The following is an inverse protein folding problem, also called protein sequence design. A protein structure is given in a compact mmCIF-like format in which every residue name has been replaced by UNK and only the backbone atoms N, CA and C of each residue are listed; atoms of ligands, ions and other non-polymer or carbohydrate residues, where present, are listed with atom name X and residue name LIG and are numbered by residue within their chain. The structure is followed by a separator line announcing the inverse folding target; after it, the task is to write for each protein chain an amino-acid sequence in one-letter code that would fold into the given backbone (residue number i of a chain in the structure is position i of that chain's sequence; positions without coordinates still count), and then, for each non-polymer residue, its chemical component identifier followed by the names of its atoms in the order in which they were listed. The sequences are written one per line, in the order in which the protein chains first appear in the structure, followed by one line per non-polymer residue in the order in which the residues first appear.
data_IF_300427417540
#
_entry.id   IF_300427417540
#
_cell.length_a   1.000
_cell.length_b   1.000
_cell.length_c   1.000
_cell.angle_alpha   90.00
_cell.angle_beta   90.00
_cell.angle_gamma   90.00
#
_symmetry.space_group_name_H-M   'P 1'
#
loop_
_entity.id
_entity.type
_entity.pdbx_description
1 polymer ?
#
# COMPACT_ATOMS: atom_id res chain seq x y z
N UNK A 1 24.93 12.67 -18.31
CA UNK A 1 23.86 13.01 -18.35
C UNK A 1 24.53 14.05 -16.78
N UNK A 2 24.24 15.64 -17.21
CA UNK A 2 24.78 16.01 -15.71
C UNK A 2 23.68 15.99 -14.50
N UNK A 3 25.39 16.04 -13.80
CA UNK A 3 25.09 15.60 -12.81
C UNK A 3 24.40 16.46 -11.51
N UNK A 4 23.22 15.92 -11.09
CA UNK A 4 22.44 17.03 -10.61
C UNK A 4 22.39 17.87 -9.19
N UNK A 5 23.07 19.01 -9.29
CA UNK A 5 23.83 19.37 -8.02
C UNK A 5 22.99 20.03 -6.57
N UNK A 6 23.07 19.47 -5.45
CA UNK A 6 23.14 19.65 -4.35
C UNK A 6 21.65 18.40 -3.99
N UNK A 7 22.05 18.13 -2.83
CA UNK A 7 20.77 16.50 -2.06
C UNK A 7 19.64 16.79 -2.54
N UNK A 8 19.10 15.31 -2.89
CA UNK A 8 18.00 15.45 -2.69
C UNK A 8 17.03 15.58 -1.86
N UNK A 9 15.86 15.69 -2.28
CA UNK A 9 14.48 16.83 -1.83
C UNK A 9 14.07 15.61 -0.43
N UNK A 10 13.83 16.23 0.29
CA UNK A 10 13.65 15.16 1.66
C UNK A 10 11.78 14.84 2.18
N UNK A 11 11.36 14.02 2.62
CA UNK A 11 9.96 13.95 2.62
C UNK A 11 9.45 14.16 3.96
N UNK A 12 10.20 14.25 4.76
CA UNK A 12 10.20 14.57 6.29
C UNK A 12 9.00 15.60 7.00
N UNK A 13 8.73 16.74 6.10
CA UNK A 13 7.84 17.73 6.54
C UNK A 13 6.44 17.33 6.08
N UNK A 14 6.22 16.54 5.29
CA UNK A 14 5.04 16.58 4.64
C UNK A 14 4.11 15.56 5.84
N UNK A 15 3.57 16.12 5.94
CA UNK A 15 1.94 16.01 7.04
C UNK A 15 0.58 15.47 6.77
N UNK A 16 1.06 16.13 5.22
CA UNK A 16 -0.79 15.67 4.53
C UNK A 16 0.00 15.07 3.22
N UNK A 17 -0.88 14.05 2.87
CA UNK A 17 -0.80 13.51 1.59
C UNK A 17 -0.28 14.42 0.66
N UNK A 18 -1.40 15.57 0.44
CA UNK A 18 -0.96 16.52 -1.08
C UNK A 18 0.72 17.11 -0.45
N UNK A 19 0.84 17.14 0.51
CA UNK A 19 2.41 17.83 0.55
C UNK A 19 3.28 16.80 0.70
N UNK A 20 2.85 15.64 0.80
CA UNK A 20 4.15 14.36 0.54
C UNK A 20 3.87 14.45 -1.39
N UNK A 21 2.81 13.84 -1.91
CA UNK A 21 2.84 14.12 -3.25
C UNK A 21 3.29 15.60 -3.96
N UNK A 22 3.85 16.69 -2.99
CA UNK A 22 4.53 17.62 -3.53
C UNK A 22 6.06 17.23 -3.21
N UNK A 23 6.28 16.67 -2.43
CA UNK A 23 7.17 16.48 -2.21
C UNK A 23 8.49 15.50 -3.67
N UNK A 24 7.22 14.48 -4.00
CA UNK A 24 7.39 13.50 -4.98
C UNK A 24 7.58 14.44 -6.27
N UNK A 25 7.09 15.31 -6.34
CA UNK A 25 7.03 16.43 -7.41
C UNK A 25 8.43 16.78 -8.02
N UNK A 26 8.87 17.69 -6.70
CA UNK A 26 10.02 18.18 -5.89
C UNK A 26 10.95 17.34 -6.68
N UNK A 27 11.43 15.94 -6.30
CA UNK A 27 12.34 14.72 -6.52
C UNK A 27 12.12 14.50 -7.90
N UNK A 28 11.27 14.38 -7.95
CA UNK A 28 10.94 14.22 -10.66
C UNK A 28 11.55 15.49 -10.69
N UNK A 29 11.39 16.83 -10.05
CA UNK A 29 12.32 17.91 -10.76
C UNK A 29 13.66 17.92 -10.56
N UNK A 30 14.18 17.22 -9.28
CA UNK A 30 15.46 17.57 -8.49
C UNK A 30 16.08 16.41 -9.87
N UNK A 31 15.46 15.15 -10.15
CA UNK A 31 16.34 14.06 -11.05
C UNK A 31 16.13 14.81 -12.67
N UNK A 32 15.49 16.30 -13.04
CA UNK A 32 15.74 16.68 -14.12
C UNK A 32 14.37 16.42 -14.88
N UNK A 33 13.39 15.95 -14.37
CA UNK A 33 11.93 15.73 -15.23
C UNK A 33 12.34 14.61 -15.97
N UNK A 34 12.76 13.36 -15.90
CA UNK A 34 12.99 12.61 -16.81
C UNK A 34 11.25 11.82 -17.47
N UNK A 35 11.70 11.48 -18.60
CA UNK A 35 10.14 11.03 -19.55
C UNK A 35 9.76 9.85 -18.58
N UNK A 36 8.61 9.69 -18.71
CA UNK A 36 8.30 8.43 -17.42
C UNK A 36 8.66 7.29 -17.84
N UNK A 37 8.85 7.10 -19.28
CA UNK A 37 9.23 5.89 -19.65
C UNK A 37 11.24 5.59 -19.61
N UNK A 38 11.46 7.01 -19.10
CA UNK A 38 13.00 6.70 -19.62
C UNK A 38 13.76 6.24 -17.64
N UNK A 39 12.14 6.83 -16.76
CA UNK A 39 12.58 6.63 -15.75
C UNK A 39 12.31 5.27 -15.05
N UNK A 40 11.32 4.58 -15.71
CA UNK A 40 10.75 3.26 -15.14
C UNK A 40 11.71 2.55 -15.77
N UNK A 41 12.53 3.04 -16.84
CA UNK A 41 13.55 1.48 -17.59
C UNK A 41 14.43 1.16 -16.34
N UNK A 42 14.74 2.25 -15.50
CA UNK A 42 15.73 1.93 -14.19
C UNK A 42 15.54 0.70 -12.84
N UNK A 43 14.01 0.75 -12.83
CA UNK A 43 13.33 -0.37 -11.51
C UNK A 43 12.31 -0.82 -12.32
N UNK A 44 12.92 -2.17 -11.84
CA UNK A 44 11.24 -3.07 -12.00
C UNK A 44 10.37 -2.88 -11.56
N UNK A 45 8.88 -3.14 -12.29
CA UNK A 45 8.25 -2.77 -10.98
C UNK A 45 7.47 -1.32 -11.53
N UNK A 46 7.60 -0.50 -11.83
CA UNK A 46 7.43 0.68 -11.62
C UNK A 46 6.76 0.73 -13.41
N UNK A 47 5.35 1.48 -13.54
CA UNK A 47 4.48 1.47 -14.82
C UNK A 47 4.88 3.09 -15.14
N UNK A 48 4.28 3.56 -16.36
CA UNK A 48 4.42 5.43 -16.57
C UNK A 48 3.40 5.64 -15.76
N UNK A 49 2.02 4.72 -16.24
CA UNK A 49 0.78 4.72 -15.60
C UNK A 49 0.84 5.08 -14.17
N UNK A 50 1.69 4.29 -13.63
CA UNK A 50 1.73 4.47 -12.23
C UNK A 50 2.17 5.89 -12.01
N UNK A 51 3.60 6.07 -12.11
CA UNK A 51 3.76 7.19 -11.62
C UNK A 51 3.32 8.28 -12.60
N UNK A 52 2.25 8.39 -13.16
CA UNK A 52 0.74 9.70 -13.66
C UNK A 52 -0.08 9.60 -12.74
N UNK A 53 -0.42 8.28 -11.84
CA UNK A 53 -1.02 8.23 -10.86
C UNK A 53 -0.71 8.78 -9.62
N UNK A 54 0.73 8.59 -9.36
CA UNK A 54 1.35 9.44 -8.31
C UNK A 54 1.58 10.87 -8.35
N UNK A 55 1.86 11.29 -9.38
CA UNK A 55 2.32 12.82 -9.46
C UNK A 55 1.68 13.58 -10.55
N UNK A 56 0.98 13.02 -11.46
CA UNK A 56 0.11 13.81 -12.10
C UNK A 56 -0.77 14.63 -12.01
N UNK A 57 -1.72 15.14 -12.91
CA UNK A 57 -2.74 16.12 -12.50
C UNK A 57 -4.03 15.53 -11.97
N UNK A 58 -4.26 14.60 -11.59
CA UNK A 58 -5.28 13.93 -10.43
C UNK A 58 -4.36 12.85 -9.93
N UNK A 59 -3.31 13.41 -8.75
CA UNK A 59 -2.98 12.42 -8.10
C UNK A 59 -3.68 11.68 -7.12
N UNK A 60 -3.41 10.48 -7.09
CA UNK A 60 -4.65 9.06 -5.93
C UNK A 60 -4.67 10.33 -4.00
N UNK A 61 -5.33 10.11 -3.89
CA UNK A 61 -5.27 10.84 -2.68
C UNK A 61 -4.72 10.08 -1.25
N UNK A 62 -4.38 8.92 -1.27
CA UNK A 62 -3.14 8.07 -0.79
C UNK A 62 -2.57 7.36 -1.65
N UNK A 63 -1.29 7.81 -2.36
CA UNK A 63 -0.26 7.12 -3.36
C UNK A 63 -0.13 5.66 -2.97
N UNK A 64 -0.45 4.29 -3.34
CA UNK A 64 0.64 2.79 -2.86
C UNK A 64 1.96 3.04 -2.47
N UNK A 65 2.09 2.50 -1.28
CA UNK A 65 3.60 2.52 -0.87
C UNK A 65 4.27 1.89 -2.16
N UNK A 66 4.27 0.82 -2.55
CA UNK A 66 5.50 0.43 -3.07
C UNK A 66 5.58 1.14 -4.53
N UNK A 67 4.15 1.75 -4.92
CA UNK A 67 4.59 2.33 -6.27
C UNK A 67 5.53 3.56 -6.00
N UNK A 68 5.45 4.33 -4.63
CA UNK A 68 6.22 5.62 -3.89
C UNK A 68 7.43 4.93 -3.94
N UNK A 69 7.53 4.06 -3.50
CA UNK A 69 8.77 3.51 -3.04
C UNK A 69 10.04 3.39 -4.39
N UNK A 70 9.51 2.62 -5.70
CA UNK A 70 10.33 2.56 -6.95
C UNK A 70 9.94 3.58 -7.38
N UNK A 71 9.14 4.40 -7.46
CA UNK A 71 9.55 6.33 -7.84
C UNK A 71 10.63 6.72 -7.28
N UNK A 72 10.73 6.70 -6.14
CA UNK A 72 12.03 7.52 -5.67
C UNK A 72 13.23 6.85 -5.63
N UNK A 73 12.73 5.15 -5.60
CA UNK A 73 14.69 4.60 -6.23
C UNK A 73 14.73 5.02 -7.59
N UNK A 74 13.56 4.86 -8.38
CA UNK A 74 13.84 5.34 -9.60
C UNK A 74 14.54 7.04 -10.31
N UNK A 75 14.13 7.98 -9.38
CA UNK A 75 14.37 9.44 -9.23
C UNK A 75 15.66 9.40 -8.50
N UNK A 76 16.31 8.69 -7.58
CA UNK A 76 17.28 8.79 -6.54
C UNK A 76 18.38 7.93 -7.83
N UNK A 77 18.53 6.76 -8.17
CA UNK A 77 18.96 6.14 -9.01
C UNK A 77 18.97 6.95 -10.91
N UNK A 78 18.12 7.88 -11.29
CA UNK A 78 18.19 8.44 -12.19
C UNK A 78 19.42 10.00 -12.19
N UNK A 79 18.91 10.51 -10.28
CA UNK A 79 19.84 12.14 -10.31
C UNK A 79 21.23 11.57 -9.49
N UNK A 80 21.13 10.22 -9.42
CA UNK A 80 22.73 9.24 -9.00
C UNK A 80 23.08 9.72 -7.77
N UNK A 81 22.16 9.90 -6.70
CA UNK A 81 22.23 10.03 -5.46
C UNK A 81 23.36 8.84 -4.81
N UNK A 82 24.04 9.29 -4.00
CA UNK A 82 25.04 8.77 -3.12
C UNK A 82 24.55 7.52 -2.14
N UNK A 83 23.40 7.62 -1.69
CA UNK A 83 22.72 6.65 -0.75
C UNK A 83 21.08 6.28 -1.09
N UNK A 84 20.83 5.91 -2.03
CA UNK A 84 19.71 5.70 -2.42
C UNK A 84 19.28 4.57 -1.70
N UNK A 85 19.28 3.94 -0.88
CA UNK A 85 18.90 2.66 -0.12
C UNK A 85 18.10 3.53 1.27
N UNK A 86 19.41 4.31 1.36
CA UNK A 86 19.13 5.42 2.65
C UNK A 86 17.81 6.07 2.57
N UNK A 87 17.84 7.03 1.64
CA UNK A 87 16.67 7.80 1.21
C UNK A 87 15.62 6.95 1.31
N UNK A 88 15.29 5.98 0.26
CA UNK A 88 14.16 5.09 0.02
C UNK A 88 13.70 4.75 1.20
N UNK A 89 14.76 4.16 2.01
CA UNK A 89 14.04 3.85 3.54
C UNK A 89 12.98 5.29 4.44
N UNK A 90 13.61 6.35 4.39
CA UNK A 90 13.48 7.67 4.05
C UNK A 90 11.88 7.79 4.03
N UNK A 91 11.74 7.98 2.72
CA UNK A 91 10.62 7.96 2.21
C UNK A 91 9.74 6.81 2.39
N UNK A 92 9.65 5.72 2.25
CA UNK A 92 9.12 4.76 3.16
C UNK A 92 8.80 4.85 4.64
N UNK A 93 9.33 4.83 5.41
CA UNK A 93 9.02 5.37 6.71
C UNK A 93 7.90 6.48 6.83
N UNK A 94 8.59 7.93 5.97
CA UNK A 94 7.02 9.29 6.15
C UNK A 94 6.16 8.57 5.77
N UNK A 95 5.88 7.51 4.42
CA UNK A 95 4.31 7.27 3.54
C UNK A 95 4.14 6.21 4.78
N UNK A 96 4.45 5.41 5.47
CA UNK A 96 4.05 5.07 6.84
C UNK A 96 3.52 5.76 8.00
N UNK A 97 4.40 6.77 8.44
CA UNK A 97 3.63 7.67 9.25
C UNK A 97 2.34 8.65 8.80
N UNK A 98 2.17 8.97 7.69
CA UNK A 98 1.43 9.39 7.01
C UNK A 98 -0.08 8.12 7.07
N UNK A 99 0.04 7.04 7.07
CA UNK A 99 -0.77 5.74 6.70
C UNK A 99 -1.20 5.61 7.99
N UNK A 100 -0.88 6.04 9.37
CA UNK A 100 -1.65 5.62 10.31
C UNK A 100 -2.56 6.46 11.10
N UNK A 101 -3.79 6.11 10.93
CA UNK A 101 -5.16 6.50 11.72
C UNK A 101 -4.59 6.87 12.87
N UNK A 102 -4.30 8.32 13.35
CA UNK A 102 -4.81 8.72 14.53
C UNK A 102 -3.08 9.46 14.76
N UNK A 103 -2.22 9.56 13.93
CA UNK A 103 -0.97 10.76 13.77
C UNK A 103 -1.40 12.00 14.78
N UNK A 104 -0.97 12.27 16.26
CA UNK A 104 -1.48 14.07 16.61
C UNK A 104 -0.53 14.51 15.77
N UNK A 105 -1.13 16.02 15.01
CA UNK A 105 -0.12 16.78 14.57
C UNK A 105 0.80 17.15 15.23
N UNK A 106 2.27 16.56 14.85
CA UNK A 106 3.72 16.83 14.76
C UNK A 106 4.09 18.37 15.25
N UNK A 107 4.42 18.98 16.40
CA UNK A 107 4.27 19.97 16.31
C UNK A 107 5.45 20.84 15.74
N UNK A 108 5.09 21.90 14.41
CA UNK A 108 6.03 22.50 13.81
C UNK A 108 7.55 23.04 14.58
N UNK A 109 7.88 22.34 14.83
CA UNK A 109 9.82 22.61 14.96
C UNK A 109 10.05 24.11 13.45
N UNK A 110 9.50 24.74 13.58
CA UNK A 110 9.99 26.02 12.83
C UNK A 110 11.26 26.67 13.87
N UNK A 111 12.66 26.86 12.87
CA UNK A 111 13.96 26.52 13.99
C UNK A 111 14.00 27.99 14.40
N UNK A 112 14.76 27.75 15.51
CA UNK A 112 16.18 28.78 15.97
C UNK A 112 15.67 29.64 16.72
N UNK A 113 15.83 29.94 18.15
CA UNK A 113 17.43 29.91 18.49
C UNK A 113 17.26 30.15 19.72
N UNK A 114 18.27 29.55 20.65
CA UNK A 114 18.74 30.22 22.42
C UNK A 114 18.84 29.32 23.11
N UNK A 115 19.84 28.74 23.09
CA UNK A 115 20.65 28.64 24.42
C UNK A 115 19.88 27.73 25.70
N UNK A 116 20.96 27.76 26.90
CA UNK A 116 20.67 27.09 27.79
C UNK A 116 20.57 26.07 28.44
N UNK A 117 21.60 25.08 28.68
CA UNK A 117 21.70 24.09 29.95
C UNK A 117 20.21 23.56 30.78
N UNK A 118 20.59 22.38 31.65
CA UNK A 118 19.93 21.99 32.39
C UNK A 118 20.28 20.36 32.30
N UNK A 119 20.88 20.13 32.72
CA UNK A 119 20.87 18.36 32.99
C UNK A 119 19.83 17.75 33.86
N UNK A 120 18.93 16.78 33.29
CA UNK A 120 18.37 15.78 33.89
C UNK A 120 18.56 14.45 33.44
N UNK A 121 19.30 13.99 35.01
CA UNK A 121 18.92 12.64 34.77
C UNK A 121 17.73 11.96 34.82
N UNK A 122 17.71 10.91 34.10
CA UNK A 122 16.11 10.05 34.31
C UNK A 122 16.89 8.54 33.97
N UNK A 123 16.71 7.92 34.74
CA UNK A 123 16.61 6.42 35.28
C UNK A 123 16.54 5.70 34.03
N UNK A 124 17.32 4.68 33.81
CA UNK A 124 17.30 3.55 33.13
C UNK A 124 15.65 2.89 33.69
N UNK A 125 14.46 2.87 32.44
CA UNK A 125 13.56 1.79 32.36
C UNK A 125 13.70 1.16 31.56
N UNK A 126 14.31 0.46 31.04
CA UNK A 126 14.45 -1.02 29.71
C UNK A 126 13.15 -1.36 29.45
N UNK A 127 12.20 -0.25 28.96
CA UNK A 127 11.03 -1.75 28.88
C UNK A 127 11.26 -2.31 27.16
N UNK A 128 11.70 -3.28 27.41
CA UNK A 128 12.31 -4.09 26.39
C UNK A 128 10.88 -4.99 26.24
N UNK A 129 9.59 -4.23 25.56
CA UNK A 129 8.78 -4.65 24.74
C UNK A 129 9.24 -5.85 23.76
N UNK A 130 9.17 -7.12 23.96
CA UNK A 130 9.58 -8.10 23.10
C UNK A 130 9.01 -7.96 22.14
N UNK A 131 8.90 -8.17 20.88
CA UNK A 131 8.79 -8.06 19.55
C UNK A 131 8.50 -9.40 19.41
N UNK A 132 6.38 -9.49 19.91
CA UNK A 132 5.98 -10.86 19.77
C UNK A 132 5.87 -11.10 18.09
N UNK A 133 6.84 -11.79 17.23
CA UNK A 133 6.21 -12.23 15.82
C UNK A 133 4.96 -12.36 15.94
N UNK A 134 4.19 -12.52 15.61
CA UNK A 134 3.00 -13.04 15.41
C UNK A 134 3.05 -14.32 14.81
N UNK A 135 3.29 -15.77 15.09
CA UNK A 135 3.12 -16.55 14.18
C UNK A 135 2.32 -16.39 13.10
N UNK A 136 2.71 -16.73 12.18
CA UNK A 136 1.42 -16.92 10.75
C UNK A 136 0.35 -17.79 11.34
N UNK A 137 -0.79 -16.91 11.90
CA UNK A 137 -2.53 -17.02 12.04
C UNK A 137 -2.48 -18.04 10.36
N UNK A 138 -2.83 -19.68 10.67
CA UNK A 138 -3.70 -21.01 9.82
C UNK A 138 -4.72 -20.24 9.23
N UNK A 139 -5.19 -18.85 9.47
CA UNK A 139 -6.75 -18.65 9.17
C UNK A 139 -6.25 -16.70 8.65
N UNK A 140 -7.85 -16.42 8.61
CA UNK A 140 -8.23 -14.84 8.30
C UNK A 140 -8.07 -14.12 9.78
N UNK A 141 -7.31 -12.64 9.78
CA UNK A 141 -8.11 -12.12 10.81
C UNK A 141 -9.05 -10.85 10.30
N UNK A 142 -9.82 -10.64 11.41
CA UNK A 142 -10.73 -9.41 11.74
C UNK A 142 -10.14 -7.75 11.44
N UNK A 143 -10.29 -7.25 10.38
CA UNK A 143 -9.60 -5.81 10.71
C UNK A 143 -10.56 -5.12 10.54
N UNK A 144 -10.60 -3.92 11.88
CA UNK A 144 -11.37 -2.84 11.78
C UNK A 144 -11.20 -2.02 10.96
N UNK A 145 -11.96 -1.43 10.22
CA UNK A 145 -12.06 -0.58 9.21
C UNK A 145 -13.11 0.00 8.30
N UNK A 146 -13.22 0.96 7.82
CA UNK A 146 -14.56 1.33 6.61
C UNK A 146 -13.63 1.10 5.04
N UNK A 147 -14.58 0.24 4.27
CA UNK A 147 -14.61 0.40 2.68
C UNK A 147 -15.81 0.99 2.16
N UNK A 148 -15.68 1.69 1.04
CA UNK A 148 -17.09 1.77 0.15
C UNK A 148 -16.63 0.74 -0.89
N UNK A 149 -17.76 -0.13 -1.02
CA UNK A 149 -17.93 -0.81 -2.43
C UNK A 149 -18.77 -0.29 -2.98
N UNK A 150 -18.00 0.32 -4.41
CA UNK A 150 -18.28 1.64 -5.17
C UNK A 150 -19.16 0.02 -6.54
N UNK A 151 -19.45 -0.95 -6.77
CA UNK A 151 -20.12 -1.88 -7.03
C UNK A 151 -21.32 -2.04 -6.28
N UNK A 152 -21.81 -2.32 -5.33
CA UNK A 152 -22.98 -2.48 -4.18
C UNK A 152 -23.59 -1.12 -4.06
N UNK A 153 -22.16 -0.23 -3.95
CA UNK A 153 -22.75 1.41 -3.13
C UNK A 153 -23.23 0.69 -1.85
N UNK A 154 -22.71 -0.25 -0.87
CA UNK A 154 -22.76 -0.35 0.46
C UNK A 154 -20.81 0.08 0.78
N UNK A 155 -21.30 0.31 2.19
CA UNK A 155 -20.10 0.85 3.13
C UNK A 155 -19.99 -0.31 4.33
N UNK A 156 -18.69 -0.83 4.25
CA UNK A 156 -18.22 -2.20 5.28
C UNK A 156 -17.61 -1.79 6.49
N UNK A 157 -18.06 -1.95 7.35
CA UNK A 157 -17.53 -1.56 8.82
C UNK A 157 -16.02 -2.32 9.46
N UNK A 158 -15.98 -3.65 8.86
CA UNK A 158 -14.81 -4.32 8.67
C UNK A 158 -14.42 -4.89 7.96
N UNK A 159 -13.25 -5.82 7.88
CA UNK A 159 -12.80 -6.73 6.41
C UNK A 159 -11.45 -7.69 7.56
N UNK A 160 -11.79 -8.84 6.12
CA UNK A 160 -11.12 -9.97 7.19
C UNK A 160 -9.67 -10.36 5.87
N UNK A 161 -8.35 -9.69 6.95
CA UNK A 161 -7.25 -10.61 6.06
C UNK A 161 -7.07 -11.44 6.11
N UNK A 162 -6.91 -12.17 4.95
CA UNK A 162 -6.31 -14.22 4.95
C UNK A 162 -5.12 -14.21 4.13
N UNK A 163 -4.41 -15.23 4.43
CA UNK A 163 -3.07 -15.57 3.44
C UNK A 163 -3.96 -15.68 2.23
N UNK A 164 -3.20 -15.05 0.96
CA UNK A 164 -3.78 -16.04 -0.19
C UNK A 164 -2.07 -16.06 -1.07
N UNK A 165 -2.65 -16.56 -2.30
CA UNK A 165 -1.21 -16.46 -3.28
C UNK A 165 -1.36 -14.68 -3.96
N UNK A 166 -0.03 -14.56 -3.97
CA UNK A 166 0.04 -13.61 -4.93
C UNK A 166 -0.06 -14.00 -6.64
N UNK A 167 -0.69 -12.32 -7.00
CA UNK A 167 -1.37 -12.45 -8.57
C UNK A 167 -2.69 -12.96 -9.43
N UNK A 168 -3.00 -13.59 -7.95
CA UNK A 168 -4.61 -13.95 -7.74
C UNK A 168 -5.88 -12.99 -8.65
N UNK A 169 -6.16 -13.98 -9.44
CA UNK A 169 -7.36 -13.26 -10.50
C UNK A 169 -8.50 -13.29 -9.60
N UNK A 170 -9.28 -11.88 -9.80
CA UNK A 170 -10.55 -11.51 -9.11
C UNK A 170 -11.36 -11.67 -10.24
N UNK A 171 -12.64 -12.41 -9.68
CA UNK A 171 -13.61 -12.57 -11.21
C UNK A 171 -15.08 -11.92 -10.84
N UNK A 172 -15.51 -11.73 -11.96
CA UNK A 172 -16.53 -10.60 -12.02
C UNK A 172 -17.80 -11.26 -11.26
N UNK A 173 -17.87 -12.46 -11.33
CA UNK A 173 -19.04 -13.79 -10.85
C UNK A 173 -17.95 -14.90 -9.46
N UNK A 174 -19.25 -15.50 -8.87
CA UNK A 174 -18.59 -16.53 -7.93
C UNK A 174 -18.23 -17.39 -9.01
N UNK A 175 -17.45 -17.46 -9.74
CA UNK A 175 -17.51 -18.14 -11.07
C UNK A 175 -16.09 -18.21 -11.99
N UNK A 176 -15.28 -19.09 -12.89
CA UNK A 176 -14.38 -18.80 -13.33
C UNK A 176 -14.58 -18.17 -14.73
N UNK A 177 -14.51 -17.12 -15.22
CA UNK A 177 -14.87 -16.73 -16.41
C UNK A 177 -14.21 -15.52 -16.66
N UNK A 178 -14.88 -13.95 -17.00
CA UNK A 178 -13.93 -12.65 -16.72
C UNK A 178 -13.25 -11.94 -15.62
N UNK A 179 -12.02 -12.28 -15.61
CA UNK A 179 -11.08 -11.66 -14.62
C UNK A 179 -11.21 -10.29 -14.75
N UNK A 180 -11.70 -9.37 -13.45
CA UNK A 180 -12.13 -7.92 -13.29
C UNK A 180 -10.52 -6.99 -12.61
N UNK A 181 -10.09 -8.00 -11.60
CA UNK A 181 -8.73 -7.22 -11.15
C UNK A 181 -8.19 -8.45 -11.25
N UNK A 182 -6.60 -8.47 -10.11
CA UNK A 182 -5.33 -9.19 -9.64
C UNK A 182 -5.42 -8.77 -8.33
N UNK A 183 -5.16 -9.70 -7.63
CA UNK A 183 -4.66 -9.38 -6.10
C UNK A 183 -3.29 -9.63 -6.17
N UNK A 184 -2.39 -8.71 -6.37
CA UNK A 184 -0.68 -8.74 -6.07
C UNK A 184 -0.56 -9.08 -4.86
N UNK A 185 -0.93 -8.79 -3.78
CA UNK A 185 -0.55 -8.43 -2.88
C UNK A 185 -0.93 -9.83 -1.58
N UNK A 186 -0.02 -10.33 -0.74
CA UNK A 186 -0.39 -11.50 0.30
C UNK A 186 0.35 -11.11 1.74
N UNK A 187 -0.95 -10.97 2.79
CA UNK A 187 -1.86 -11.36 2.85
C UNK A 187 -2.98 -10.18 1.98
N UNK A 188 -4.14 -11.04 1.36
CA UNK A 188 -5.51 -9.79 1.06
C UNK A 188 -6.28 -9.29 1.88
N UNK A 189 -7.49 -8.60 1.97
CA UNK A 189 -8.15 -8.21 2.45
C UNK A 189 -9.73 -9.15 1.39
N UNK A 190 -10.51 -9.24 2.38
CA UNK A 190 -11.80 -10.04 1.86
C UNK A 190 -12.93 -9.09 2.80
N UNK A 191 -14.43 -9.22 2.38
CA UNK A 191 -15.62 -8.29 3.14
C UNK A 191 -16.26 -10.05 3.25
N UNK A 192 -16.49 -10.79 2.40
CA UNK A 192 -18.02 -11.90 2.66
C UNK A 192 -17.60 -12.94 1.76
N UNK A 193 -18.17 -14.01 2.22
CA UNK A 193 -18.05 -15.39 1.28
C UNK A 193 -19.37 -15.60 0.01
N UNK A 194 -19.49 -16.26 -0.25
CA UNK A 194 -20.94 -17.07 -1.15
C UNK A 194 -20.33 -18.26 -1.54
N UNK A 195 -21.64 -19.00 -2.16
CA UNK A 195 -21.53 -20.12 -2.87
C UNK A 195 -21.43 -19.58 -3.99
N UNK A 196 -20.39 -20.37 -5.23
CA UNK A 196 -20.62 -20.20 -6.42
C UNK A 196 -19.91 -21.66 -7.52
N UNK A 197 -19.30 -21.54 -8.00
CA UNK A 197 -18.48 -22.80 -9.09
C UNK A 197 -17.73 -23.34 -8.43
N UNK A 198 -17.78 -25.13 -8.52
CA UNK A 198 -17.17 -25.55 -8.11
C UNK A 198 -15.45 -25.33 -8.17
N UNK A 199 -14.44 -25.33 -7.69
CA UNK A 199 -12.77 -25.22 -8.21
C UNK A 199 -12.30 -26.30 -7.38
N UNK A 200 -10.74 -26.49 -7.91
CA UNK A 200 -9.89 -27.06 -7.46
C UNK A 200 -9.62 -27.54 -5.71
N UNK A 201 -10.41 -26.76 -4.97
CA UNK A 201 -10.24 -26.59 -3.61
C UNK A 201 -11.20 -27.37 -3.11
N UNK A 202 -12.21 -28.48 -4.30
CA UNK A 202 -12.79 -29.90 -3.68
C UNK A 202 -14.16 -29.01 -2.93
N UNK A 203 -14.28 -27.44 -3.12
CA UNK A 203 -15.87 -26.73 -2.29
C UNK A 203 -16.36 -25.77 -3.82
N UNK A 204 -17.11 -24.74 -3.04
CA UNK A 204 -17.89 -24.08 -3.75
C UNK A 204 -17.73 -22.85 -3.26
N UNK A 205 -17.12 -22.60 -2.62
CA UNK A 205 -16.76 -21.39 -1.78
C UNK A 205 -15.71 -20.48 -2.48
N UNK A 206 -16.72 -18.95 -2.62
CA UNK A 206 -16.01 -18.12 -3.11
C UNK A 206 -15.46 -16.24 -2.25
N UNK A 207 -14.67 -15.89 -2.19
CA UNK A 207 -14.51 -14.77 -1.16
C UNK A 207 -14.46 -13.04 -2.05
N UNK A 208 -15.42 -12.38 -1.42
CA UNK A 208 -15.53 -10.99 -2.10
C UNK A 208 -14.49 -10.47 -1.86
N UNK A 209 -13.85 -9.67 -2.67
CA UNK A 209 -12.84 -8.18 -2.28
C UNK A 209 -12.80 -7.31 -3.62
N UNK A 210 -11.59 -6.80 -3.49
CA UNK A 210 -11.59 -6.05 -4.68
C UNK A 210 -10.06 -5.75 -4.69
N UNK A 211 -9.85 -5.70 -6.34
CA UNK A 211 -8.37 -6.61 -6.56
C UNK A 211 -7.13 -5.39 -6.47
N UNK A 212 -6.36 -5.36 -6.25
CA UNK A 212 -4.87 -4.60 -5.73
C UNK A 212 -4.92 -3.59 -7.57
N UNK A 213 -4.87 -4.27 -8.41
CA UNK A 213 -4.76 -3.59 -9.82
C UNK A 213 -6.46 -4.28 -10.74
N UNK A 214 -7.17 -3.50 -11.10
CA UNK A 214 -8.31 -3.87 -12.28
C UNK A 214 -7.69 -3.54 -13.17
N UNK A 215 -8.17 -4.92 -13.91
CA UNK A 215 -7.72 -5.84 -15.39
C UNK A 215 -8.76 -5.07 -16.28
N UNK A 216 -10.02 -5.43 -16.00
CA UNK A 216 -10.77 -4.92 -16.63
C UNK A 216 -12.54 -4.83 -16.25
N UNK A 217 -13.63 -4.39 -16.90
CA UNK A 217 -14.73 -3.65 -16.49
C UNK A 217 -14.63 -2.86 -15.40
N UNK A 218 -14.47 -1.52 -15.90
CA UNK A 218 -13.54 -0.42 -15.12
C UNK A 218 -15.17 -0.12 -13.88
N UNK A 219 -16.45 -0.12 -14.45
CA UNK A 219 -17.58 -0.48 -13.71
C UNK A 219 -17.69 -0.75 -12.81
N UNK A 220 -16.82 -1.89 -12.43
CA UNK A 220 -16.66 -2.96 -11.28
C UNK A 220 -15.74 -2.43 -10.21
N UNK A 221 -15.16 -1.42 -10.52
CA UNK A 221 -13.83 -0.63 -9.90
C UNK A 221 -12.97 -2.19 -9.47
N UNK A 222 -13.09 -3.07 -9.76
CA UNK A 222 -12.00 -3.74 -9.29
C UNK A 222 -12.74 -4.95 -8.52
N UNK A 223 -13.58 -5.01 -7.76
CA UNK A 223 -14.42 -5.56 -7.44
C UNK A 223 -15.34 -6.95 -7.87
N UNK A 224 -14.92 -7.90 -7.05
CA UNK A 224 -15.13 -9.39 -7.47
C UNK A 224 -14.77 -10.57 -6.54
N UNK A 225 -15.07 -11.73 -7.14
CA UNK A 225 -14.96 -13.31 -6.44
C UNK A 225 -13.12 -13.71 -6.38
N UNK A 226 -13.08 -14.12 -5.42
CA UNK A 226 -11.86 -14.88 -5.90
C UNK A 226 -12.03 -16.61 -5.04
N UNK A 227 -11.66 -17.95 -5.83
CA UNK A 227 -12.34 -18.78 -4.87
C UNK A 227 -11.78 -19.43 -3.66
N UNK A 228 -11.72 -19.95 -2.81
CA UNK A 228 -11.34 -20.77 -1.72
C UNK A 228 -9.75 -21.53 -2.16
N UNK A 229 -9.60 -21.88 -3.09
CA UNK A 229 -8.43 -22.62 -3.17
C UNK A 229 -7.23 -21.74 -3.63
N UNK A 230 -7.40 -20.30 -3.48
CA UNK A 230 -6.34 -19.32 -3.68
C UNK A 230 -6.19 -18.58 -2.21
N UNK A 231 -6.99 -18.81 -1.15
CA UNK A 231 -6.54 -18.59 -0.05
C UNK A 231 -5.70 -19.87 0.74
N UNK A 232 -5.17 -19.30 1.63
CA UNK A 232 -4.25 -20.52 2.28
C UNK A 232 -4.66 -20.73 3.51
N UNK A 233 -6.25 -20.96 3.67
CA UNK A 233 -6.76 -21.39 4.89
C UNK A 233 -7.00 -22.46 5.20
N UNK A 234 -7.18 -23.08 6.49
CA UNK A 234 -7.42 -24.50 7.05
C UNK A 234 -8.56 -25.02 6.67
N UNK A 235 -9.87 -24.36 6.57
CA UNK A 235 -11.60 -24.22 6.22
C UNK A 235 -12.03 -23.56 5.36
N UNK A 236 -12.56 -23.84 4.25
CA UNK A 236 -13.69 -22.84 3.33
C UNK A 236 -14.91 -22.82 3.92
N UNK A 237 -15.50 -21.87 4.22
CA UNK A 237 -15.03 -21.09 4.57
C UNK A 237 -14.43 -20.65 6.13
N UNK A 238 -13.76 -19.86 6.01
CA UNK A 238 -12.88 -19.39 6.93
C UNK A 238 -13.63 -19.23 8.23
N UNK A 239 -13.47 -19.29 9.28
CA UNK A 239 -14.42 -19.42 10.73
C UNK A 239 -14.82 -18.20 10.82
N UNK A 240 -13.44 -17.12 10.42
CA UNK A 240 -13.15 -15.75 11.04
C UNK A 240 -14.27 -15.06 9.97
N UNK A 241 -14.26 -15.64 8.98
CA UNK A 241 -14.89 -15.08 7.94
C UNK A 241 -16.83 -15.22 8.24
N UNK A 242 -17.42 -14.53 9.42
CA UNK A 242 -19.01 -15.02 9.75
C UNK A 242 -19.99 -14.71 8.44
N UNK A 243 -19.49 -13.54 7.64
CA UNK A 243 -20.51 -12.75 6.65
C UNK A 243 -20.56 -13.30 5.54
N UNK A 244 -21.74 -13.58 5.39
CA UNK A 244 -22.11 -14.68 3.53
C UNK A 244 -22.75 -13.05 3.00
N UNK A 245 -22.22 -13.08 1.40
CA UNK A 245 -22.41 -12.18 0.62
C UNK A 245 -23.88 -13.53 0.10
#
# INVERSE_FOLDING_TARGET
MPAVSGPPPAPDDASTWAEFTARLRALHEWCGRPKYRALCGRVDGLSPAAVSTLIGKNPLTRPPETATVRFVEACLRYGEAVSVEAEVGRWGAQWRALAEPGGAPRPRRWGRWAAAGGAVVLVAGAVVWVAVASASGDGCQRLSGTIEDLRTKQTWQYMFQCPNRPRVGVYEKAEFGTEVAVLETDPSWFICWTRGQAHEGGNDVWYYTQGDRATGRPELHGWGYVPASELRVGEAPDPAITRRC
#
